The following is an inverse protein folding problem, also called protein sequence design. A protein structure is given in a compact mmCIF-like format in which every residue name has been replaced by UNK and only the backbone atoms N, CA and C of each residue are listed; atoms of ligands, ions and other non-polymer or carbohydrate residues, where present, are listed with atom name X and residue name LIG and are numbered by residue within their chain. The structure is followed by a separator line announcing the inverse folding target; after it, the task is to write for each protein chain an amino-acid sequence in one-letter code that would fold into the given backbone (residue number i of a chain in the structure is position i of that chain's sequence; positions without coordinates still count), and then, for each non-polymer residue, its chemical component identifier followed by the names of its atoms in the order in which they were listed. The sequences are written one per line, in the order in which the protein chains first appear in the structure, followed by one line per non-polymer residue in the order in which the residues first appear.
data_IF_586317576881
#
_entry.id   IF_586317576881
#
_cell.length_a   1.000
_cell.length_b   1.000
_cell.length_c   1.000
_cell.angle_alpha   90.00
_cell.angle_beta   90.00
_cell.angle_gamma   90.00
#
_symmetry.space_group_name_H-M   'P 1'
#
loop_
_entity.id
_entity.type
_entity.pdbx_description
1 polymer ?
#
# COMPACT_ATOMS: atom_id res chain seq x y z
N UNK A 1 30.58 -27.31 40.47
CA UNK A 1 29.62 -26.91 41.56
C UNK A 1 29.91 -25.52 41.68
N UNK A 2 28.80 -24.73 40.71
CA UNK A 2 28.58 -23.58 41.08
C UNK A 2 27.33 -23.43 40.81
N UNK A 3 26.16 -23.33 41.31
CA UNK A 3 25.23 -22.86 41.24
C UNK A 3 24.96 -21.17 41.17
N UNK A 4 24.77 -20.68 40.29
CA UNK A 4 24.29 -18.90 40.37
C UNK A 4 22.71 -18.69 40.64
N UNK A 5 22.61 -18.32 41.85
CA UNK A 5 21.56 -17.82 42.38
C UNK A 5 20.50 -16.84 41.57
N UNK A 6 19.59 -18.06 40.89
CA UNK A 6 18.31 -17.13 40.04
C UNK A 6 16.92 -16.32 40.51
N UNK A 7 17.66 -15.25 41.44
CA UNK A 7 16.47 -14.64 42.19
C UNK A 7 16.46 -13.58 42.14
N UNK A 8 15.57 -12.93 41.58
CA UNK A 8 15.52 -11.10 41.19
C UNK A 8 16.26 -10.42 41.97
N UNK A 9 16.44 -9.03 42.30
CA UNK A 9 17.27 -7.98 43.49
C UNK A 9 15.43 -7.70 43.70
N UNK A 10 15.60 -7.70 45.07
CA UNK A 10 14.61 -6.93 45.69
C UNK A 10 14.29 -5.98 44.85
N UNK A 11 15.06 -4.71 44.18
CA UNK A 11 14.21 -3.30 43.82
C UNK A 11 12.97 -3.31 42.68
N UNK A 12 13.74 -5.26 41.88
CA UNK A 12 12.40 -5.58 41.32
C UNK A 12 11.21 -6.27 41.17
N UNK A 13 11.34 -6.90 43.15
CA UNK A 13 10.13 -7.21 43.19
C UNK A 13 8.96 -6.45 44.11
N UNK A 14 9.73 -5.12 44.41
CA UNK A 14 9.16 -4.21 45.03
C UNK A 14 8.47 -3.38 43.91
N UNK A 15 9.02 -2.65 42.61
CA UNK A 15 7.95 -2.65 41.25
C UNK A 15 6.78 -3.25 41.24
N UNK A 16 7.12 -4.68 41.03
CA UNK A 16 5.91 -5.59 40.52
C UNK A 16 5.00 -5.36 41.11
N UNK A 17 5.17 -5.01 42.86
CA UNK A 17 4.18 -5.48 43.59
C UNK A 17 3.69 -3.51 43.64
N UNK A 18 4.24 -2.46 43.41
CA UNK A 18 3.78 -1.56 43.25
C UNK A 18 3.03 -1.51 42.47
N UNK A 19 3.29 -1.95 40.72
CA UNK A 19 2.27 -2.03 39.48
C UNK A 19 0.75 -2.50 39.83
N UNK A 20 1.09 -4.02 40.67
CA UNK A 20 -0.42 -4.84 40.81
C UNK A 20 -1.34 -3.70 41.83
N UNK A 21 -0.66 -3.25 42.42
CA UNK A 21 -1.78 -2.23 43.18
C UNK A 21 -2.42 -0.89 43.03
N UNK A 22 -1.03 -0.52 41.99
CA UNK A 22 -2.09 0.49 40.91
C UNK A 22 -3.41 0.12 40.17
N UNK A 23 -3.28 -0.99 40.06
CA UNK A 23 -4.18 -1.40 38.61
C UNK A 23 -5.08 -1.76 39.15
N UNK A 24 -5.33 -2.30 40.51
CA UNK A 24 -6.67 -2.33 41.32
C UNK A 24 -7.47 -1.79 42.01
N UNK A 25 -6.87 -0.14 41.64
CA UNK A 25 -7.72 1.02 42.36
C UNK A 25 -8.48 1.69 41.07
N UNK A 26 -8.36 0.70 39.72
CA UNK A 26 -9.43 1.44 38.76
C UNK A 26 -10.38 0.80 38.29
N UNK A 27 -10.68 -0.23 39.24
CA UNK A 27 -11.78 -0.59 38.55
C UNK A 27 -13.11 -0.62 39.65
N UNK A 28 -13.65 0.82 40.12
CA UNK A 28 -14.31 1.08 41.49
C UNK A 28 -14.89 2.75 41.04
N UNK A 29 -15.20 2.61 39.86
CA UNK A 29 -16.22 3.82 39.71
C UNK A 29 -17.84 2.97 38.32
N UNK A 30 -19.21 2.39 38.59
CA UNK A 30 -20.28 2.42 37.52
C UNK A 30 -20.90 3.06 38.46
N UNK A 31 -21.43 4.34 37.24
CA UNK A 31 -22.50 5.19 37.60
C UNK A 31 -23.27 5.25 36.25
N UNK A 32 -24.44 4.29 35.97
CA UNK A 32 -25.49 4.84 35.62
C UNK A 32 -25.50 5.85 34.75
N UNK A 33 -26.20 5.39 32.94
CA UNK A 33 -26.61 6.26 32.38
C UNK A 33 -27.21 5.40 31.10
N UNK A 34 -28.49 5.25 31.94
CA UNK A 34 -29.72 4.55 30.69
C UNK A 34 -29.65 5.77 29.61
N UNK A 35 -30.05 5.15 28.54
CA UNK A 35 -30.70 6.05 26.87
C UNK A 35 -30.18 5.83 26.10
N UNK A 36 -29.14 5.66 25.38
CA UNK A 36 -28.96 5.65 23.80
C UNK A 36 -28.77 4.01 23.41
N UNK A 37 -29.15 3.48 22.21
CA UNK A 37 -29.30 2.58 21.50
C UNK A 37 -27.50 2.73 21.29
N UNK A 38 -26.47 1.71 22.04
CA UNK A 38 -25.52 1.12 21.50
C UNK A 38 -25.42 1.09 20.33
N UNK A 39 -24.25 2.45 19.51
CA UNK A 39 -23.91 1.97 18.07
C UNK A 39 -23.20 0.77 17.87
N UNK A 40 -24.03 -0.26 17.39
CA UNK A 40 -23.53 -1.40 16.61
C UNK A 40 -22.45 -1.64 16.38
N UNK A 41 -21.10 -1.60 17.69
CA UNK A 41 -19.85 -2.14 17.68
C UNK A 41 -19.31 -3.34 16.90
N UNK A 42 -20.05 -4.10 16.50
CA UNK A 42 -20.15 -5.12 15.91
C UNK A 42 -20.64 -4.89 14.27
N UNK A 43 -21.10 -3.99 13.49
CA UNK A 43 -21.59 -3.91 11.93
C UNK A 43 -20.02 -4.16 11.09
N UNK A 44 -20.06 -5.05 10.88
CA UNK A 44 -18.75 -5.70 9.73
C UNK A 44 -20.04 -4.93 8.72
N UNK A 45 -19.23 -4.04 7.42
CA UNK A 45 -19.86 -3.56 6.17
C UNK A 45 -20.60 -4.54 5.61
N UNK A 46 -21.89 -4.01 5.04
CA UNK A 46 -23.55 -4.81 4.59
C UNK A 46 -22.71 -5.48 3.69
N UNK A 47 -21.81 -6.03 3.14
CA UNK A 47 -20.92 -6.84 1.99
C UNK A 47 -19.98 -7.95 2.13
N UNK A 48 -20.49 -8.95 1.92
CA UNK A 48 -19.51 -9.89 1.60
C UNK A 48 -18.38 -9.92 1.14
N UNK A 49 -17.26 -10.55 2.32
CA UNK A 49 -15.86 -10.39 1.98
C UNK A 49 -15.71 -11.14 0.57
N UNK A 50 -16.21 -12.11 0.33
CA UNK A 50 -16.14 -12.86 -0.81
C UNK A 50 -16.70 -11.52 -2.34
N UNK A 51 -17.47 -11.17 -2.00
CA UNK A 51 -17.51 -9.49 -3.15
C UNK A 51 -16.61 -8.74 -3.24
N UNK A 52 -16.06 -8.44 -2.02
CA UNK A 52 -14.63 -7.78 -1.65
C UNK A 52 -13.65 -7.89 -2.29
N UNK A 53 -13.36 -8.83 -1.97
CA UNK A 53 -12.13 -9.70 -2.53
C UNK A 53 -12.24 -9.69 -4.46
N UNK A 54 -13.59 -10.13 -5.00
CA UNK A 54 -13.61 -10.41 -6.24
C UNK A 54 -13.73 -8.90 -6.85
N UNK A 55 -14.59 -7.76 -6.17
CA UNK A 55 -14.63 -6.26 -6.71
C UNK A 55 -12.64 -5.45 -6.88
N UNK A 56 -11.73 -6.27 -5.56
CA UNK A 56 -10.71 -6.04 -5.76
C UNK A 56 -9.84 -6.54 -6.96
N UNK A 57 -9.90 -8.22 -6.99
CA UNK A 57 -9.32 -8.68 -7.83
C UNK A 57 -9.88 -8.17 -9.67
N UNK A 58 -11.02 -7.76 -9.32
CA UNK A 58 -11.05 -7.29 -10.72
C UNK A 58 -11.07 -5.41 -10.85
N UNK A 59 -10.32 -5.00 -9.85
CA UNK A 59 -9.84 -3.42 -10.21
C UNK A 59 -8.38 -3.63 -10.39
N UNK A 60 -7.79 -4.89 -10.00
CA UNK A 60 -6.42 -5.33 -10.61
C UNK A 60 -6.49 -5.41 -11.67
N UNK A 61 -6.88 -6.12 -12.27
CA UNK A 61 -6.96 -6.81 -13.93
C UNK A 61 -7.70 -5.57 -14.28
N UNK A 62 -8.71 -4.82 -14.13
CA UNK A 62 -8.80 -3.46 -15.28
C UNK A 62 -7.37 -2.56 -15.45
N UNK A 63 -6.29 -2.59 -13.98
CA UNK A 63 -5.40 -1.78 -14.35
C UNK A 63 -4.33 -2.56 -14.79
N UNK A 64 -4.10 -3.63 -14.75
CA UNK A 64 -3.20 -4.62 -15.60
C UNK A 64 -3.10 -4.59 -16.61
N UNK A 65 -4.72 -4.42 -17.40
CA UNK A 65 -4.79 -3.94 -18.74
C UNK A 65 -4.63 -2.74 -19.24
N UNK A 66 -4.80 -1.74 -18.41
CA UNK A 66 -4.51 -0.43 -18.44
C UNK A 66 -2.91 -0.53 -18.40
N UNK A 67 -1.92 -0.67 -17.95
CA UNK A 67 -0.59 -0.82 -18.40
C UNK A 67 0.03 -1.25 -18.82
N UNK A 68 -0.83 -2.66 -19.96
CA UNK A 68 -0.69 -2.87 -21.28
C UNK A 68 -0.36 -2.14 -22.26
N UNK A 69 0.38 -2.37 -23.48
CA UNK A 69 0.09 -1.59 -24.77
C UNK A 69 -1.29 -1.79 -24.87
N UNK A 70 -1.64 -0.18 -25.55
CA UNK A 70 -3.04 -0.21 -25.58
C UNK A 70 -3.22 -0.54 -26.55
N UNK A 71 -4.58 -1.62 -27.14
CA UNK A 71 -4.97 -2.74 -27.96
C UNK A 71 -6.46 -2.05 -27.51
N UNK A 72 -7.35 -2.09 -28.62
CA UNK A 72 -8.80 -1.78 -28.13
C UNK A 72 -9.65 -3.34 -27.69
N UNK A 73 -9.00 -4.23 -27.91
CA UNK A 73 -9.32 -5.13 -27.32
C UNK A 73 -8.88 -5.38 -25.73
N UNK A 74 -7.76 -4.78 -25.31
CA UNK A 74 -7.35 -4.99 -23.78
C UNK A 74 -8.26 -3.67 -23.43
N UNK A 75 -8.42 -2.12 -24.11
CA UNK A 75 -9.36 -1.19 -23.68
C UNK A 75 -10.46 -2.09 -23.29
N UNK A 76 -11.23 -2.90 -24.20
CA UNK A 76 -12.95 -3.28 -23.56
C UNK A 76 -12.54 -4.35 -22.58
N UNK A 77 -11.15 -5.26 -22.24
CA UNK A 77 -11.26 -5.95 -21.83
C UNK A 77 -11.06 -4.96 -19.91
N UNK A 78 -10.18 -3.93 -19.93
CA UNK A 78 -10.41 -2.94 -19.04
C UNK A 78 -11.89 -2.37 -18.72
N UNK A 79 -12.68 -1.96 -19.67
CA UNK A 79 -13.89 -1.47 -19.34
C UNK A 79 -15.15 -2.96 -18.87
N UNK A 80 -14.32 -3.88 -19.52
CA UNK A 80 -15.30 -5.32 -18.66
C UNK A 80 -15.02 -5.50 -17.70
N UNK A 81 -13.93 -5.38 -17.22
CA UNK A 81 -13.39 -5.57 -15.32
C UNK A 81 -14.29 -4.23 -14.49
N UNK A 82 -14.33 -3.36 -14.80
CA UNK A 82 -14.72 -2.08 -14.46
C UNK A 82 -16.01 -2.05 -14.36
N UNK A 83 -16.82 -2.28 -15.41
CA UNK A 83 -18.24 -2.54 -15.31
C UNK A 83 -18.55 -3.67 -14.13
N UNK A 84 -18.38 -5.07 -14.45
CA UNK A 84 -18.69 -5.94 -13.61
C UNK A 84 -18.16 -6.09 -12.01
N UNK A 85 -17.36 -5.25 -11.54
CA UNK A 85 -16.54 -4.54 -10.14
C UNK A 85 -17.97 -3.99 -9.92
N UNK A 86 -18.46 -2.90 -10.99
CA UNK A 86 -19.41 -2.10 -10.20
C UNK A 86 -20.78 -2.15 -10.46
N UNK A 87 -21.30 -3.46 -11.34
CA UNK A 87 -22.20 -4.18 -10.78
C UNK A 87 -22.39 -5.32 -9.47
N UNK A 88 -21.21 -5.98 -9.15
CA UNK A 88 -20.81 -6.35 -8.12
C UNK A 88 -20.92 -5.44 -6.49
N UNK A 89 -20.53 -4.35 -6.73
CA UNK A 89 -20.44 -3.55 -5.51
C UNK A 89 -22.29 -2.81 -5.33
N UNK A 90 -22.95 -2.93 -7.06
CA UNK A 90 -24.05 -2.42 -6.46
C UNK A 90 -24.75 -3.51 -6.32
N UNK A 91 -24.76 -4.37 -6.04
CA UNK A 91 -25.70 -5.53 -5.98
C UNK A 91 -26.00 -5.49 -4.64
N UNK A 92 -24.85 -4.69 -3.74
CA UNK A 92 -25.23 -4.74 -2.06
C UNK A 92 -25.34 -3.64 -2.04
N UNK A 93 -25.41 -2.60 -2.81
CA UNK A 93 -25.81 -1.12 -2.84
C UNK A 93 -24.63 -0.28 -2.30
N UNK A 94 -23.77 -0.55 -2.93
CA UNK A 94 -22.05 0.12 -3.12
C UNK A 94 -22.03 0.72 -3.85
N UNK A 95 -21.11 1.66 -4.49
CA UNK A 95 -20.48 2.63 -5.48
C UNK A 95 -19.19 2.28 -5.21
N UNK A 96 -18.29 1.62 -6.30
CA UNK A 96 -16.89 1.27 -6.39
C UNK A 96 -16.30 2.63 -6.69
N UNK A 97 -15.13 2.61 -5.79
CA UNK A 97 -14.21 4.12 -6.56
C UNK A 97 -13.00 3.92 -5.84
N UNK A 98 -12.34 4.37 -6.80
CA UNK A 98 -10.59 4.23 -7.51
C UNK A 98 -9.71 5.52 -6.45
N UNK A 99 -9.15 5.48 -5.35
CA UNK A 99 -8.21 6.79 -4.61
C UNK A 99 -6.88 6.53 -5.19
N UNK A 100 -6.35 7.03 -6.22
CA UNK A 100 -4.69 6.81 -6.82
C UNK A 100 -3.37 7.64 -5.62
N UNK A 101 -4.06 8.35 -4.75
CA UNK A 101 -3.24 9.08 -3.63
C UNK A 101 -2.40 8.14 -2.87
N UNK A 102 -3.27 6.71 -2.44
CA UNK A 102 -2.97 5.94 -1.66
C UNK A 102 -2.85 4.10 -2.16
N UNK A 103 -3.49 4.47 -3.27
CA UNK A 103 -3.96 3.15 -4.42
C UNK A 103 -5.07 2.05 -3.84
N UNK A 104 -5.94 2.64 -3.43
CA UNK A 104 -6.88 2.11 -2.55
C UNK A 104 -8.27 1.99 -3.03
N UNK A 105 -8.71 0.61 -3.66
CA UNK A 105 -10.11 0.38 -3.43
C UNK A 105 -10.99 0.71 -2.43
N UNK A 106 -11.85 1.45 -2.39
CA UNK A 106 -13.34 1.85 -1.73
C UNK A 106 -14.46 1.90 -2.14
N UNK A 107 -15.15 1.31 -1.40
CA UNK A 107 -16.60 0.55 -1.63
C UNK A 107 -17.36 1.41 -0.65
N UNK A 108 -18.21 2.62 -1.41
CA UNK A 108 -18.57 3.42 -0.32
C UNK A 108 -20.36 3.67 -0.53
N UNK A 109 -21.17 3.13 0.36
CA UNK A 109 -22.59 2.77 0.45
C UNK A 109 -23.11 4.02 -0.64
N UNK A 110 -23.89 3.38 -1.32
CA UNK A 110 -24.88 4.09 -2.56
C UNK A 110 -25.59 5.44 -2.34
N UNK A 111 -26.02 5.45 -0.57
CA UNK A 111 -26.69 6.46 -0.21
C UNK A 111 -26.00 7.86 0.11
N UNK A 112 -24.81 7.67 0.15
CA UNK A 112 -23.47 8.40 0.54
C UNK A 112 -23.18 9.32 -1.03
N UNK A 113 -23.54 7.91 -1.52
CA UNK A 113 -22.80 9.09 -3.52
C UNK A 113 -23.97 9.68 -4.15
N UNK A 114 -23.59 10.72 -4.17
CA UNK A 114 -24.66 11.23 -5.22
C UNK A 114 -23.04 12.36 -6.49
N UNK A 115 -24.04 11.92 -8.14
CA UNK A 115 -22.95 12.40 -8.99
C UNK A 115 -21.67 11.86 -9.07
N UNK A 116 -21.28 10.75 -8.48
CA UNK A 116 -19.55 10.12 -8.15
C UNK A 116 -18.74 10.91 -7.01
N UNK A 117 -19.54 11.37 -6.60
CA UNK A 117 -19.38 12.49 -5.06
C UNK A 117 -19.56 11.98 -3.74
N UNK A 118 -18.74 11.63 -2.61
CA UNK A 118 -19.14 11.26 -1.13
C UNK A 118 -20.15 12.74 -0.98
N UNK A 119 -21.12 13.01 -0.33
CA UNK A 119 -22.00 13.82 0.50
C UNK A 119 -21.58 13.55 1.76
N UNK A 120 -20.38 13.72 2.24
CA UNK A 120 -20.13 14.49 3.94
C UNK A 120 -20.91 14.29 4.75
N UNK A 121 -22.43 14.77 4.92
CA UNK A 121 -23.06 15.35 5.64
C UNK A 121 -24.33 14.29 5.56
N UNK A 122 -24.30 12.78 4.76
CA UNK A 122 -24.92 11.94 4.44
C UNK A 122 -24.30 10.85 5.35
N UNK A 123 -22.70 10.72 5.28
CA UNK A 123 -22.24 9.96 6.44
C UNK A 123 -22.17 10.15 7.34
N UNK A 124 -23.20 9.36 8.18
CA UNK A 124 -23.54 8.69 9.56
C UNK A 124 -22.33 7.91 10.21
N UNK A 125 -21.25 6.76 9.72
CA UNK A 125 -20.77 6.11 10.03
C UNK A 125 -19.93 5.57 9.05
N UNK A 126 -18.87 6.39 9.09
CA UNK A 126 -17.48 5.74 8.23
C UNK A 126 -16.92 4.16 8.04
N UNK A 127 -17.24 3.63 9.34
CA UNK A 127 -17.27 1.82 9.28
C UNK A 127 -17.38 1.09 8.19
N UNK A 128 -18.89 1.82 7.67
CA UNK A 128 -19.51 0.65 6.48
C UNK A 128 -18.88 1.15 5.22
N UNK A 129 -17.99 2.22 5.37
CA UNK A 129 -17.48 2.19 4.35
C UNK A 129 -16.32 0.28 3.96
N UNK A 130 -15.88 0.42 2.66
CA UNK A 130 -14.96 -0.97 3.06
C UNK A 130 -13.89 -0.14 2.03
N UNK A 131 -12.34 -0.65 2.83
CA UNK A 131 -11.06 0.56 1.74
C UNK A 131 -10.20 -1.12 1.70
N UNK A 132 -9.66 -1.28 0.77
CA UNK A 132 -8.73 -1.84 -0.09
C UNK A 132 -7.73 -1.61 -0.73
N UNK A 133 -7.06 -2.13 0.06
CA UNK A 133 -5.27 -1.47 -0.66
C UNK A 133 -4.95 -2.19 -2.11
N UNK A 134 -4.78 -1.62 -2.88
CA UNK A 134 -4.16 -2.27 -4.59
C UNK A 134 -2.67 -2.62 -4.33
N UNK A 135 -2.08 -1.66 -3.78
CA UNK A 135 -0.93 -1.78 -3.66
C UNK A 135 -0.57 -3.22 -2.32
N UNK A 136 0.66 -3.61 -2.07
CA UNK A 136 1.16 -4.22 -1.11
C UNK A 136 1.39 -5.86 -1.57
N UNK A 137 2.35 -6.36 -0.36
CA UNK A 137 2.59 -7.58 -0.86
C UNK A 137 1.95 -8.89 -1.15
N UNK A 138 0.62 -8.38 -1.40
CA UNK A 138 -0.62 -9.84 -2.03
C UNK A 138 -0.42 -10.22 -3.16
N UNK A 139 0.31 -9.82 -3.84
CA UNK A 139 0.68 -10.27 -5.20
C UNK A 139 2.06 -10.79 -5.64
N UNK A 140 2.06 -12.09 -5.46
CA UNK A 140 3.66 -12.63 -5.71
C UNK A 140 4.43 -12.80 -6.88
N UNK A 141 3.39 -12.87 -8.05
CA UNK A 141 4.21 -12.37 -9.31
C UNK A 141 4.07 -10.83 -9.83
N UNK A 142 3.29 -10.02 -9.43
CA UNK A 142 3.38 -8.77 -9.62
C UNK A 142 5.02 -8.42 -8.64
N UNK A 143 4.71 -8.61 -7.49
CA UNK A 143 6.09 -8.41 -6.85
C UNK A 143 7.33 -8.80 -7.30
N UNK A 144 7.56 -9.64 -8.38
CA UNK A 144 8.58 -10.19 -8.77
C UNK A 144 8.84 -9.61 -10.09
N UNK A 145 8.29 -8.59 -10.53
CA UNK A 145 8.28 -7.87 -11.69
C UNK A 145 8.46 -6.44 -11.37
N UNK A 146 7.94 -6.06 -10.78
CA UNK A 146 7.99 -4.45 -10.05
C UNK A 146 9.36 -4.69 -9.18
N UNK A 147 9.77 -5.68 -8.33
CA UNK A 147 11.28 -5.55 -7.90
C UNK A 147 12.74 -6.12 -9.03
N UNK A 148 12.52 -6.80 -9.97
CA UNK A 148 12.92 -6.62 -10.95
C UNK A 148 13.35 -5.18 -11.61
N UNK A 149 12.33 -4.18 -11.75
CA UNK A 149 12.12 -3.30 -12.66
C UNK A 149 12.92 -2.12 -11.68
N UNK A 150 12.29 -2.21 -10.20
CA UNK A 150 13.22 -1.08 -9.30
C UNK A 150 14.60 -1.63 -9.04
N UNK A 151 14.86 -2.95 -9.16
CA UNK A 151 16.79 -3.09 -9.31
C UNK A 151 17.21 -2.80 -10.30
N UNK A 152 16.54 -2.40 -11.90
CA UNK A 152 17.35 -2.27 -13.03
C UNK A 152 17.63 -0.62 -12.67
N UNK A 153 16.72 0.15 -12.25
CA UNK A 153 16.62 1.66 -11.95
C UNK A 153 17.69 1.84 -10.86
N UNK A 154 17.74 0.98 -10.02
CA UNK A 154 18.79 1.20 -8.74
C UNK A 154 20.10 1.17 -9.50
N UNK A 155 20.56 -0.03 -10.18
CA UNK A 155 21.51 0.05 -10.63
C UNK A 155 21.83 0.94 -11.78
N UNK A 156 21.12 1.14 -12.82
CA UNK A 156 21.21 2.43 -13.45
C UNK A 156 21.02 3.60 -13.13
N UNK A 157 21.04 3.96 -11.73
CA UNK A 157 21.69 4.87 -10.94
C UNK A 157 22.69 4.84 -10.50
N UNK A 158 23.11 3.52 -9.82
CA UNK A 158 24.90 3.54 -9.35
C UNK A 158 26.17 3.49 -10.74
N UNK A 159 25.21 3.58 -12.33
CA UNK A 159 25.72 3.87 -13.09
C UNK A 159 25.99 5.17 -13.66
N UNK A 160 25.04 5.58 -13.41
CA UNK A 160 25.12 7.60 -13.90
C UNK A 160 25.42 7.89 -12.97
N UNK A 161 24.47 7.97 -11.78
CA UNK A 161 24.91 9.14 -10.64
C UNK A 161 26.02 8.74 -9.67
N UNK A 162 26.05 10.03 -8.82
CA UNK A 162 26.96 10.18 -7.47
C UNK A 162 26.61 8.99 -6.59
N UNK A 163 27.48 8.45 -5.63
CA UNK A 163 27.24 6.97 -4.75
C UNK A 163 26.10 7.90 -3.85
N UNK A 164 26.24 8.83 -3.70
CA UNK A 164 25.05 9.44 -2.64
C UNK A 164 23.32 9.23 -3.36
N UNK A 165 23.58 9.20 -4.60
CA UNK A 165 22.24 9.03 -4.98
C UNK A 165 21.85 7.43 -5.61
N UNK A 166 22.91 6.96 -5.46
CA UNK A 166 22.80 4.98 -5.85
C UNK A 166 22.66 4.24 -4.71
N UNK A 167 23.07 5.11 -3.39
CA UNK A 167 22.74 4.30 -2.09
C UNK A 167 21.32 4.74 -1.69
N UNK A 168 20.89 6.24 -2.09
CA UNK A 168 19.52 6.65 -1.70
C UNK A 168 18.55 5.75 -2.83
N UNK A 169 18.55 5.20 -3.96
CA UNK A 169 17.69 4.33 -5.21
C UNK A 169 17.94 3.01 -4.66
N UNK A 170 18.80 2.41 -4.34
CA UNK A 170 18.88 1.19 -3.46
C UNK A 170 17.72 1.01 -2.34
N UNK A 171 17.86 2.03 -1.44
CA UNK A 171 16.87 1.73 -0.30
C UNK A 171 15.55 1.98 -0.67
N UNK A 172 15.24 3.27 -2.01
CA UNK A 172 14.10 3.75 -2.24
C UNK A 172 13.05 2.41 -3.23
N UNK A 173 14.11 1.76 -4.28
CA UNK A 173 13.92 0.23 -4.66
C UNK A 173 13.15 -0.48 -3.81
N UNK A 174 14.22 -0.73 -2.79
CA UNK A 174 14.03 -2.21 -1.70
C UNK A 174 12.71 -1.21 -0.62
N UNK A 175 12.65 0.38 -0.86
CA UNK A 175 10.28 0.65 -0.38
C UNK A 175 9.62 0.36 -1.12
N UNK A 176 9.98 0.62 -2.34
CA UNK A 176 8.65 1.01 -3.30
C UNK A 176 7.99 -0.87 -3.44
N UNK A 177 8.95 -1.54 -3.48
CA UNK A 177 9.07 -3.04 -4.02
C UNK A 177 8.85 -4.08 -2.64
N UNK A 178 8.98 -3.44 -1.49
CA UNK A 178 8.42 -4.63 -0.44
C UNK A 178 7.30 -3.62 0.12
N UNK A 179 7.07 -2.18 0.04
CA UNK A 179 5.73 -1.85 0.72
C UNK A 179 4.69 -1.43 -0.06
N UNK A 180 5.04 -1.23 -1.15
CA UNK A 180 4.26 -0.54 -2.51
C UNK A 180 3.77 -1.65 -3.27
N UNK A 181 4.65 -2.47 -3.80
CA UNK A 181 4.58 -3.31 -4.73
C UNK A 181 4.17 -2.25 -6.09
N UNK A 182 5.00 -1.35 -6.10
CA UNK A 182 4.96 -0.15 -7.35
C UNK A 182 6.24 0.00 -7.89
N UNK A 183 6.15 0.72 -9.36
CA UNK A 183 7.34 1.10 -9.79
C UNK A 183 7.80 2.31 -9.02
N UNK A 184 9.04 2.72 -9.03
CA UNK A 184 9.97 3.61 -8.21
C UNK A 184 9.48 4.81 -8.82
N UNK A 185 9.00 5.01 -10.00
CA UNK A 185 8.78 6.53 -10.99
C UNK A 185 7.11 6.50 -10.65
N UNK A 186 6.17 5.24 -10.06
CA UNK A 186 4.61 5.42 -9.49
C UNK A 186 4.75 6.13 -8.65
N UNK A 187 6.22 6.99 -7.67
CA UNK A 187 5.93 7.03 -6.39
C UNK A 187 4.97 8.56 -6.13
N UNK A 188 3.92 8.27 -5.47
CA UNK A 188 3.01 9.98 -5.00
C UNK A 188 4.06 10.35 -3.43
N UNK A 189 3.52 11.74 -3.85
CA UNK A 189 4.09 12.83 -2.76
C UNK A 189 4.35 12.14 -1.73
N UNK A 190 3.20 11.42 -1.46
CA UNK A 190 2.79 11.09 0.35
C UNK A 190 3.79 9.72 0.38
N UNK A 191 4.03 9.07 -0.98
CA UNK A 191 5.20 7.87 -0.37
C UNK A 191 6.43 8.56 -0.22
N UNK A 192 6.82 9.24 -1.10
CA UNK A 192 8.35 10.20 -1.29
C UNK A 192 8.24 11.00 -0.07
N UNK A 193 7.08 11.45 1.07
CA UNK A 193 7.64 12.07 2.36
C UNK A 193 7.74 10.62 3.12
N UNK A 194 7.04 9.85 3.40
CA UNK A 194 6.80 8.66 4.32
C UNK A 194 8.41 8.01 4.01
N UNK A 195 8.83 7.65 3.03
CA UNK A 195 10.36 7.26 2.34
C UNK A 195 11.18 8.17 3.07
N UNK A 196 11.01 9.34 3.12
CA UNK A 196 12.17 9.97 4.24
C UNK A 196 12.31 10.43 4.98
N UNK A 197 10.79 10.57 5.70
CA UNK A 197 10.68 11.04 7.64
C UNK A 197 10.70 9.72 8.30
N UNK A 198 10.57 8.08 7.33
CA UNK A 198 10.24 7.24 8.50
C UNK A 198 11.39 6.00 8.16
N UNK A 199 11.06 5.54 6.79
CA UNK A 199 11.73 4.63 6.17
C UNK A 199 12.99 4.66 5.62
N UNK A 200 13.71 5.73 5.69
CA UNK A 200 15.12 5.52 5.11
C UNK A 200 15.66 6.01 6.25
N UNK A 201 15.55 6.61 7.35
CA UNK A 201 15.66 6.74 8.52
C UNK A 201 15.88 5.40 9.56
N UNK A 202 14.76 4.54 9.44
CA UNK A 202 14.57 3.27 10.11
C UNK A 202 15.06 2.29 9.57
N UNK A 203 15.87 2.43 8.23
CA UNK A 203 16.18 0.76 7.37
C UNK A 203 17.20 1.33 6.54
N UNK A 204 17.21 2.48 6.00
CA UNK A 204 18.35 2.63 5.14
C UNK A 204 19.73 3.01 6.22
N UNK A 205 19.74 3.64 7.41
CA UNK A 205 20.88 4.21 8.41
C UNK A 205 21.54 5.34 7.35
N UNK A 206 20.82 6.52 6.82
CA UNK A 206 21.54 7.65 5.72
C UNK A 206 22.50 8.09 6.75
N UNK A 207 23.51 8.47 6.00
CA UNK A 207 24.76 9.26 6.21
C UNK A 207 24.00 11.06 6.51
N UNK A 208 24.62 11.69 6.66
CA UNK A 208 24.10 13.18 6.45
C UNK A 208 24.23 13.69 5.54
N UNK A 209 25.00 13.35 4.37
CA UNK A 209 24.77 13.78 3.37
C UNK A 209 24.25 13.21 2.25
N UNK A 210 23.40 11.82 2.67
CA UNK A 210 22.47 11.39 2.05
C UNK A 210 21.10 11.87 2.20
N UNK A 211 20.93 12.51 3.67
CA UNK A 211 19.59 13.15 4.19
C UNK A 211 19.58 14.49 3.45
N UNK A 212 20.45 15.21 3.83
CA UNK A 212 20.69 16.30 2.66
C UNK A 212 20.07 16.23 1.28
N UNK A 213 20.77 15.39 0.67
CA UNK A 213 20.64 15.14 -0.48
C UNK A 213 19.08 14.06 -0.97
N UNK A 214 18.26 13.86 -0.31
CA UNK A 214 17.31 13.07 -0.44
C UNK A 214 16.46 13.23 -1.67
N UNK A 215 16.19 14.89 -1.37
CA UNK A 215 15.02 15.25 -2.56
C UNK A 215 15.75 15.21 -4.01
N UNK A 216 17.25 15.41 -3.99
CA UNK A 216 17.95 15.37 -5.29
C UNK A 216 17.85 14.05 -5.64
N UNK A 217 18.34 12.83 -4.92
CA UNK A 217 18.40 12.14 -5.14
C UNK A 217 17.11 11.08 -5.84
N UNK A 218 15.92 11.78 -4.89
CA UNK A 218 14.50 11.25 -5.67
C UNK A 218 14.41 11.66 -7.24
N UNK A 219 14.77 12.98 -7.22
CA UNK A 219 14.11 13.36 -8.99
C UNK A 219 15.68 12.98 -9.79
N UNK A 220 17.11 12.63 -9.35
CA UNK A 220 17.72 11.71 -10.15
C UNK A 220 17.24 10.21 -10.46
N UNK A 221 16.47 9.41 -9.12
CA UNK A 221 15.93 7.99 -10.01
C UNK A 221 14.87 8.38 -10.50
N UNK A 222 13.94 9.27 -10.56
CA UNK A 222 12.85 9.43 -11.62
C UNK A 222 13.26 10.10 -13.24
N UNK A 223 14.34 10.56 -13.39
CA UNK A 223 15.29 10.81 -14.38
C UNK A 223 15.44 9.86 -14.91
N UNK A 224 16.36 9.02 -14.20
CA UNK A 224 16.96 7.50 -14.65
C UNK A 224 15.98 6.74 -14.93
N UNK A 225 14.99 6.97 -14.23
CA UNK A 225 13.96 5.59 -14.49
C UNK A 225 12.87 5.90 -15.74
N UNK A 226 12.71 7.31 -16.08
CA UNK A 226 12.27 7.80 -17.44
C UNK A 226 13.48 7.33 -18.69
N UNK A 227 14.68 6.60 -18.26
CA UNK A 227 15.59 6.12 -19.57
C UNK A 227 15.77 4.42 -19.30
N UNK A 228 14.82 4.08 -18.51
CA UNK A 228 15.15 2.69 -18.10
C UNK A 228 13.74 2.06 -19.00
N UNK A 229 13.95 1.34 -19.76
CA UNK A 229 12.58 0.48 -20.61
C UNK A 229 12.02 0.17 -19.68
N UNK A 230 10.62 0.12 -19.10
CA UNK A 230 9.79 -0.82 -18.31
C UNK A 230 9.71 -2.21 -19.03
N UNK A 231 9.83 -3.22 -18.06
CA UNK A 231 9.43 -4.37 -18.72
C UNK A 231 8.49 -5.00 -19.30
N UNK A 232 7.48 -4.32 -19.05
CA UNK A 232 6.67 -3.88 -19.59
C UNK A 232 6.20 -3.62 -21.37
N UNK A 233 7.62 -3.10 -21.59
CA UNK A 233 7.81 -3.18 -23.13
C UNK A 233 8.76 -3.63 -23.95
N UNK A 234 9.42 -4.54 -22.98
CA UNK A 234 10.80 -5.71 -22.87
C UNK A 234 9.66 -6.67 -23.70
N UNK A 235 8.37 -7.51 -23.62
CA UNK A 235 8.20 -8.34 -23.62
C UNK A 235 7.33 -8.03 -25.24
N UNK A 236 7.31 -7.36 -25.82
CA UNK A 236 6.94 -6.85 -27.28
C UNK A 236 8.12 -7.40 -28.07
N UNK A 237 9.49 -6.83 -28.05
CA UNK A 237 10.85 -7.10 -28.63
C UNK A 237 10.81 -8.57 -28.89
N UNK A 238 10.57 -9.63 -28.31
CA UNK A 238 11.12 -11.26 -28.34
C UNK A 238 10.00 -11.71 -29.34
N UNK A 239 8.77 -11.17 -29.50
CA UNK A 239 7.64 -11.44 -30.86
C UNK A 239 8.19 -11.05 -32.10
N UNK A 240 8.59 -9.99 -31.95
CA UNK A 240 9.18 -10.18 -34.19
C UNK A 240 10.47 -10.32 -34.46
N UNK A 241 11.56 -11.67 -33.25
CA UNK A 241 11.89 -12.28 -33.73
C UNK A 241 11.71 -13.29 -35.22
N UNK A 242 12.08 -13.01 -36.64
CA UNK A 242 11.74 -13.47 -37.85
C UNK A 242 12.03 -15.64 -37.26
N UNK A 243 10.52 -16.10 -37.54
CA UNK A 243 10.67 -17.57 -37.88
C UNK A 243 11.79 -18.28 -39.26
N UNK A 244 12.85 -18.30 -38.75
CA UNK A 244 13.91 -18.69 -39.92
C UNK A 244 13.29 -19.81 -40.18
N UNK A 245 12.43 -20.00 -41.54
CA UNK A 245 11.82 -21.35 -41.75
C UNK A 245 12.68 -21.60 -43.20
N UNK A 246 13.49 -23.25 -42.83
CA UNK A 246 14.35 -23.64 -43.76
C UNK A 246 15.65 -23.28 -44.27
#
# INVERSE_FOLDING_TARGET
MTRTDDDPPEWAKERAREMMAAANDAEADESDAEGAPAPDADRVPDVPVEAVDEAERLTRLAREAESAEPTPEIEEAADQYRERRDALAAEYGYTARVRDEDDALVLYPDEWMADGTVQLDKVEDTDRAVEVSLSGPGDADRYREVAAYNESVAEAVDERAAEVHARTAETFAAFMSNHYVRPVDDATPAMRAEFREEYLVRNGWPTDEQLDAVDESLSVIESVAAEVDDPADADADDRDAPSDSA
#
